data_IF_555155142850
#
_entry.id   IF_555155142850
#
_cell.length_a   1.000
_cell.length_b   1.000
_cell.length_c   1.000
_cell.angle_alpha   90.00
_cell.angle_beta   90.00
_cell.angle_gamma   90.00
#
_symmetry.space_group_name_H-M   'P 1'
#
loop_
_entity.id
_entity.type
_entity.pdbx_description
1 polymer ?
#
# COMPACT_ATOMS: atom_id res chain seq x y z
N UNK A 1 5.30 0.66 -9.34
CA UNK A 1 5.46 1.97 -10.57
C UNK A 1 6.92 2.62 -10.54
N UNK A 2 7.42 2.89 -9.28
CA UNK A 2 8.16 4.30 -9.17
C UNK A 2 9.37 4.13 -9.68
N UNK A 3 9.58 3.40 -10.66
CA UNK A 3 11.20 3.33 -11.46
C UNK A 3 11.34 2.50 -12.30
N UNK A 4 10.50 2.68 -13.37
CA UNK A 4 10.37 2.53 -14.67
C UNK A 4 11.39 4.17 -15.26
N UNK A 5 12.64 4.12 -14.62
CA UNK A 5 13.65 5.03 -15.45
C UNK A 5 13.81 4.42 -17.01
N UNK A 6 13.06 5.23 -17.31
CA UNK A 6 14.11 5.72 -18.91
C UNK A 6 15.12 5.95 -18.72
N UNK A 7 16.62 5.11 -19.06
CA UNK A 7 17.96 5.77 -18.91
C UNK A 7 18.08 6.69 -19.86
N UNK A 8 17.91 8.29 -19.52
CA UNK A 8 17.83 9.55 -19.95
C UNK A 8 19.73 9.40 -20.42
N UNK A 9 20.22 9.34 -21.53
CA UNK A 9 21.09 9.32 -22.20
C UNK A 9 21.74 10.90 -21.80
N UNK A 10 22.51 11.15 -20.91
CA UNK A 10 22.92 12.15 -20.35
C UNK A 10 24.02 13.02 -21.35
N UNK A 11 23.26 13.64 -22.21
CA UNK A 11 23.97 14.92 -22.79
C UNK A 11 24.12 15.86 -21.96
N UNK A 12 24.93 16.47 -21.00
CA UNK A 12 24.98 17.81 -19.92
C UNK A 12 25.54 18.49 -20.86
N UNK A 13 25.04 19.37 -21.52
CA UNK A 13 25.42 20.65 -21.87
C UNK A 13 26.42 21.27 -21.29
N UNK A 14 27.55 21.86 -21.29
CA UNK A 14 28.52 22.46 -20.68
C UNK A 14 27.57 23.81 -19.86
N UNK A 15 28.60 23.52 -18.81
CA UNK A 15 28.13 24.34 -17.37
C UNK A 15 28.17 26.00 -17.61
N UNK A 16 29.29 25.98 -18.80
CA UNK A 16 29.04 27.62 -18.92
C UNK A 16 28.01 28.85 -19.22
N UNK A 17 27.00 27.98 -20.17
CA UNK A 17 25.97 29.17 -20.28
C UNK A 17 25.05 29.40 -19.41
N UNK A 18 24.11 30.20 -19.22
CA UNK A 18 22.89 30.14 -18.15
C UNK A 18 21.94 29.13 -18.46
N UNK A 19 21.75 28.26 -19.29
CA UNK A 19 21.03 27.03 -19.63
C UNK A 19 21.65 25.43 -19.14
N UNK A 20 22.66 25.67 -19.40
CA UNK A 20 24.23 24.47 -18.89
C UNK A 20 23.55 24.46 -17.52
N UNK A 21 23.55 25.85 -16.54
CA UNK A 21 22.98 26.14 -15.24
C UNK A 21 21.93 26.02 -15.09
N UNK A 22 21.18 25.78 -15.63
CA UNK A 22 19.72 25.97 -15.29
C UNK A 22 19.55 23.89 -15.54
N UNK A 23 19.91 23.40 -16.61
CA UNK A 23 19.95 21.71 -16.58
C UNK A 23 20.82 21.29 -15.24
N UNK A 24 21.84 21.99 -14.83
CA UNK A 24 22.58 21.25 -13.94
C UNK A 24 21.74 21.73 -12.33
N UNK A 25 21.18 22.53 -12.21
CA UNK A 25 20.40 22.98 -11.30
C UNK A 25 19.37 22.08 -10.74
N UNK A 26 18.65 21.51 -12.04
CA UNK A 26 17.40 20.72 -12.32
C UNK A 26 17.74 19.15 -12.08
N UNK A 27 18.88 19.07 -12.79
CA UNK A 27 19.19 17.54 -12.40
C UNK A 27 19.74 17.28 -11.04
N UNK A 28 20.51 18.37 -10.54
CA UNK A 28 20.65 18.46 -8.64
C UNK A 28 19.41 18.14 -8.00
N UNK A 29 18.27 18.94 -8.47
CA UNK A 29 16.74 19.14 -7.79
C UNK A 29 15.99 17.55 -7.80
N UNK A 30 16.12 17.16 -9.31
CA UNK A 30 15.35 15.82 -9.18
C UNK A 30 16.23 14.53 -8.51
N UNK A 31 17.93 14.60 -8.27
CA UNK A 31 18.23 13.37 -7.65
C UNK A 31 17.63 13.73 -5.57
N UNK A 32 18.15 14.70 -5.94
CA UNK A 32 17.55 15.43 -4.11
C UNK A 32 16.26 14.92 -3.56
N UNK A 33 15.23 14.80 -5.15
CA UNK A 33 13.71 14.30 -4.84
C UNK A 33 13.73 12.79 -4.56
N UNK A 34 14.33 12.33 -5.43
CA UNK A 34 14.39 10.51 -5.44
C UNK A 34 15.21 10.11 -4.41
N UNK A 35 16.75 11.29 -3.51
CA UNK A 35 16.69 10.56 -2.57
C UNK A 35 16.01 11.23 -1.30
N UNK A 36 14.86 11.61 -1.07
CA UNK A 36 13.86 11.97 0.10
C UNK A 36 13.08 10.99 0.13
N UNK A 37 12.82 11.13 -1.51
CA UNK A 37 11.35 10.10 -1.41
C UNK A 37 11.70 8.72 -1.20
N UNK A 38 12.97 8.17 -0.85
CA UNK A 38 13.42 7.09 -1.03
C UNK A 38 13.50 7.05 0.46
N UNK A 39 14.04 8.17 0.96
CA UNK A 39 14.34 7.93 2.72
C UNK A 39 13.26 8.21 3.11
N UNK A 40 12.25 8.75 2.91
CA UNK A 40 10.96 8.80 3.49
C UNK A 40 10.38 7.45 4.28
N UNK A 41 9.99 6.59 2.11
CA UNK A 41 9.75 5.43 2.81
C UNK A 41 10.68 4.24 3.42
N UNK A 42 11.85 4.16 3.55
CA UNK A 42 12.73 3.54 3.77
C UNK A 42 12.22 3.51 5.15
N UNK A 43 12.54 4.96 5.94
CA UNK A 43 12.28 5.49 7.86
C UNK A 43 11.14 4.97 8.27
N UNK A 44 9.98 4.96 7.00
CA UNK A 44 8.13 4.57 7.33
C UNK A 44 8.53 2.76 7.31
N UNK A 45 9.16 2.38 6.53
CA UNK A 45 9.64 0.89 7.03
C UNK A 45 10.21 0.58 8.09
N UNK A 46 10.84 0.84 8.46
CA UNK A 46 11.76 1.03 9.73
C UNK A 46 11.33 1.47 11.14
N UNK A 47 9.94 2.04 11.30
CA UNK A 47 8.61 2.66 12.15
C UNK A 47 9.53 4.22 12.63
N UNK A 48 10.27 4.87 11.81
CA UNK A 48 10.96 5.92 12.24
C UNK A 48 9.90 7.25 11.31
N UNK A 49 8.54 7.46 11.81
CA UNK A 49 7.58 8.04 11.61
C UNK A 49 8.19 9.68 11.24
N UNK A 50 8.90 9.92 12.35
CA UNK A 50 9.28 11.40 12.28
C UNK A 50 10.27 11.89 11.35
N UNK A 51 11.02 10.88 11.08
CA UNK A 51 12.06 10.72 9.75
C UNK A 51 11.60 10.81 8.60
N UNK A 52 10.36 10.09 8.45
CA UNK A 52 9.46 9.62 6.96
C UNK A 52 8.81 11.12 6.81
N UNK A 53 8.51 11.38 8.32
CA UNK A 53 7.89 13.08 7.95
C UNK A 53 8.31 14.09 7.20
N UNK A 54 9.51 14.59 8.05
CA UNK A 54 10.58 15.00 7.39
C UNK A 54 11.48 14.88 6.32
N UNK A 55 11.59 13.67 5.85
CA UNK A 55 11.80 13.42 4.35
C UNK A 55 11.03 13.34 3.03
N UNK A 56 9.77 13.24 3.80
CA UNK A 56 8.58 13.31 2.73
C UNK A 56 8.17 14.99 2.40
N UNK A 57 8.40 15.56 3.39
CA UNK A 57 8.57 16.98 3.78
C UNK A 57 9.18 18.05 2.56
N UNK A 58 10.56 17.38 2.68
CA UNK A 58 11.73 17.64 1.66
C UNK A 58 11.38 17.67 0.41
N UNK A 59 10.57 16.03 -0.05
CA UNK A 59 10.45 15.61 -1.33
C UNK A 59 9.56 16.72 -1.69
N UNK A 60 8.25 17.08 -1.12
CA UNK A 60 7.36 17.80 -1.45
C UNK A 60 7.97 19.32 -2.35
N UNK A 61 8.60 20.47 -1.19
CA UNK A 61 9.23 21.32 -1.13
C UNK A 61 10.13 21.13 -2.85
N UNK A 62 11.01 20.13 -2.77
CA UNK A 62 11.74 19.72 -3.93
C UNK A 62 10.92 19.54 -5.38
N UNK A 63 9.94 18.86 -5.17
CA UNK A 63 9.40 18.76 -6.22
C UNK A 63 7.83 20.01 -6.71
N UNK A 64 7.93 20.96 -5.49
CA UNK A 64 7.17 21.90 -5.92
C UNK A 64 8.03 23.20 -7.04
N UNK A 65 9.54 23.18 -6.24
CA UNK A 65 9.89 23.26 -6.86
C UNK A 65 10.47 23.22 -8.27
N UNK A 66 10.45 21.92 -8.39
CA UNK A 66 10.76 21.34 -9.89
C UNK A 66 9.29 21.59 -11.01
N UNK A 67 8.20 21.57 -10.35
CA UNK A 67 7.44 21.78 -10.83
C UNK A 67 6.49 23.08 -11.44
N UNK A 68 7.03 24.33 -10.83
CA UNK A 68 7.06 25.62 -10.97
C UNK A 68 8.07 26.10 -11.95
N UNK A 69 9.39 25.84 -11.44
CA UNK A 69 10.28 25.54 -12.34
C UNK A 69 10.82 25.71 -13.95
N UNK A 70 9.33 24.84 -14.32
CA UNK A 70 9.73 24.03 -15.72
C UNK A 70 8.91 25.16 -16.82
N UNK A 71 9.20 25.19 -17.89
CA UNK A 71 8.21 25.36 -18.78
C UNK A 71 6.72 24.84 -19.67
N UNK A 72 7.10 23.42 -19.39
CA UNK A 72 6.45 22.15 -19.47
C UNK A 72 5.69 22.00 -17.85
N UNK A 73 5.14 21.85 -17.51
CA UNK A 73 4.45 21.47 -16.05
C UNK A 73 4.38 20.20 -16.07
N UNK A 74 3.86 19.47 -17.09
CA UNK A 74 3.17 18.07 -17.29
C UNK A 74 4.73 16.84 -16.95
N UNK A 75 5.87 17.61 -17.23
CA UNK A 75 7.40 16.90 -16.76
C UNK A 75 7.36 16.68 -15.66
N UNK A 76 6.95 17.50 -14.69
CA UNK A 76 7.12 17.27 -13.14
C UNK A 76 6.41 17.09 -12.27
N UNK A 77 4.86 16.55 -13.12
CA UNK A 77 3.49 16.46 -12.64
C UNK A 77 3.59 15.16 -11.48
N UNK A 78 4.08 13.77 -12.33
CA UNK A 78 4.04 12.84 -11.86
C UNK A 78 4.64 12.97 -10.22
N UNK A 79 5.99 13.29 -10.33
CA UNK A 79 6.60 13.95 -8.98
C UNK A 79 5.89 14.19 -7.71
N UNK A 80 5.09 15.54 -8.37
CA UNK A 80 4.23 16.55 -7.77
C UNK A 80 3.30 15.65 -7.19
N UNK A 81 2.75 14.55 -7.73
CA UNK A 81 1.79 13.95 -7.27
C UNK A 81 2.51 12.58 -5.93
N UNK A 82 3.20 12.08 -6.51
CA UNK A 82 3.68 11.43 -5.47
C UNK A 82 4.27 12.09 -4.13
N UNK A 83 5.25 12.99 -4.07
CA UNK A 83 5.20 13.50 -2.95
C UNK A 83 4.36 14.64 -2.21
N UNK A 84 3.23 14.63 -2.98
CA UNK A 84 1.77 15.32 -2.18
C UNK A 84 1.45 13.74 -1.60
N UNK A 85 1.06 12.42 -1.87
CA UNK A 85 0.78 11.68 -1.46
C UNK A 85 1.88 11.06 -0.41
N UNK A 86 2.68 10.81 -0.78
CA UNK A 86 3.90 10.33 0.27
C UNK A 86 3.73 11.35 1.44
N UNK A 87 3.22 12.84 1.52
CA UNK A 87 3.43 13.72 2.73
C UNK A 87 2.27 13.69 3.51
N UNK A 88 1.27 13.74 2.80
CA UNK A 88 0.05 13.22 3.32
C UNK A 88 -0.24 11.99 4.14
N UNK A 89 0.39 11.05 3.70
CA UNK A 89 0.67 9.51 4.34
C UNK A 89 1.61 9.80 5.88
N UNK A 90 2.80 10.27 5.89
CA UNK A 90 3.82 10.54 6.98
C UNK A 90 3.67 11.35 7.32
N UNK A 91 3.39 12.70 6.91
CA UNK A 91 3.49 14.07 7.82
C UNK A 91 2.41 14.95 7.98
N UNK A 92 1.33 14.18 7.11
CA UNK A 92 -0.20 15.04 7.30
C UNK A 92 -0.88 14.07 8.19
N UNK A 93 -2.22 15.50 8.35
CA UNK A 93 -3.20 14.59 9.88
C UNK A 93 -4.44 14.93 9.29
N UNK A 94 -5.39 14.19 9.83
CA UNK A 94 -7.17 14.87 9.24
C UNK A 94 -7.09 15.70 8.05
N UNK A 95 -7.85 16.59 7.68
CA UNK A 95 -7.77 17.16 6.86
C UNK A 95 -7.28 18.23 5.86
N UNK A 96 -6.59 18.17 6.73
CA UNK A 96 -4.61 18.92 5.60
C UNK A 96 -4.38 17.12 4.64
N UNK A 97 -4.26 16.24 5.47
CA UNK A 97 -3.86 14.87 4.71
C UNK A 97 -5.09 14.61 3.22
N UNK A 98 -6.24 14.57 3.66
CA UNK A 98 -7.40 14.57 2.67
C UNK A 98 -6.80 15.65 1.44
N UNK A 99 -6.76 17.21 1.59
CA UNK A 99 -6.44 17.96 0.82
C UNK A 99 -5.31 17.57 0.16
N UNK A 100 -3.99 17.45 0.84
CA UNK A 100 -3.16 16.65 -0.19
C UNK A 100 -3.59 15.89 -1.02
N UNK A 101 -4.02 14.81 -0.52
CA UNK A 101 -4.18 13.67 -1.33
C UNK A 101 -5.21 13.81 -2.31
N UNK A 102 -6.42 14.61 -2.45
CA UNK A 102 -6.93 15.31 -3.32
C UNK A 102 -6.24 16.34 -4.61
N UNK A 103 -5.56 17.01 -4.21
CA UNK A 103 -4.37 17.59 -4.64
C UNK A 103 -3.53 16.82 -5.56
N UNK A 104 -2.87 15.64 -4.97
CA UNK A 104 -2.33 14.44 -5.81
C UNK A 104 -3.80 13.45 -6.49
N UNK A 105 -4.84 13.30 -6.37
CA UNK A 105 -5.34 12.92 -7.19
C UNK A 105 -5.78 13.54 -8.00
N UNK A 106 -6.05 14.69 -8.30
CA UNK A 106 -6.12 15.82 -9.37
C UNK A 106 -5.06 16.03 -10.77
N UNK A 107 -3.43 15.70 -10.28
CA UNK A 107 -2.55 15.76 -10.84
C UNK A 107 -2.65 14.21 -10.98
N UNK A 108 -3.00 12.81 -10.97
CA UNK A 108 -2.81 11.60 -11.90
C UNK A 108 -3.55 11.29 -12.32
N UNK A 109 -5.43 12.34 -11.98
CA UNK A 109 -6.38 12.09 -13.53
C UNK A 109 -5.90 13.14 -14.45
N UNK A 110 -5.31 14.23 -14.25
CA UNK A 110 -4.95 14.93 -15.41
C UNK A 110 -3.82 14.11 -16.44
N UNK A 111 -2.69 13.66 -15.68
CA UNK A 111 -1.40 12.64 -16.15
C UNK A 111 -2.43 11.30 -16.71
N UNK A 112 -3.64 10.37 -16.35
CA UNK A 112 -4.08 9.45 -16.96
C UNK A 112 -4.54 9.68 -17.61
N UNK A 113 -5.29 11.16 -18.50
CA UNK A 113 -5.65 11.30 -19.22
C UNK A 113 -4.91 11.17 -21.18
N UNK A 114 -3.74 11.36 -20.19
CA UNK A 114 -2.37 10.95 -22.02
C UNK A 114 -2.25 10.12 -21.89
N UNK A 115 -2.14 9.08 -20.36
CA UNK A 115 -1.61 8.06 -20.38
C UNK A 115 -1.76 6.88 -19.47
N UNK A 116 -3.26 6.39 -19.51
CA UNK A 116 -3.80 5.69 -18.74
C UNK A 116 -3.13 4.52 -18.35
N UNK A 117 -2.19 3.87 -19.03
CA UNK A 117 -1.45 2.60 -18.54
C UNK A 117 -0.42 2.79 -17.44
N UNK A 118 0.13 4.04 -17.40
CA UNK A 118 0.81 4.36 -16.04
C UNK A 118 0.28 5.34 -15.41
N UNK A 119 -0.57 5.85 -15.14
CA UNK A 119 -1.47 6.67 -14.38
C UNK A 119 -2.48 6.55 -13.72
N UNK A 120 -3.21 5.39 -14.13
CA UNK A 120 -4.57 5.53 -13.83
C UNK A 120 -4.28 4.19 -12.11
N UNK A 121 -3.79 3.40 -12.28
CA UNK A 121 -3.52 2.53 -10.63
C UNK A 121 -3.09 3.68 -9.72
N UNK A 122 -2.44 4.41 -9.80
CA UNK A 122 -1.87 5.56 -9.24
C UNK A 122 -2.66 6.50 -8.71
N UNK A 123 -3.53 6.72 -9.40
CA UNK A 123 -4.55 7.71 -9.35
C UNK A 123 -5.84 6.57 -8.32
N UNK A 124 -5.92 5.41 -8.22
CA UNK A 124 -6.83 4.97 -7.73
C UNK A 124 -6.23 4.45 -6.70
N UNK A 125 -4.96 4.61 -5.83
CA UNK A 125 -4.27 4.18 -4.89
C UNK A 125 -4.64 5.63 -4.09
N UNK A 126 -4.00 6.67 -4.56
CA UNK A 126 -4.52 7.56 -3.79
C UNK A 126 -6.45 8.22 -3.29
N UNK A 127 -6.95 7.36 -4.36
CA UNK A 127 -8.37 7.37 -3.59
C UNK A 127 -8.63 6.64 -2.58
N UNK A 128 -8.19 5.26 -2.40
CA UNK A 128 -8.04 4.20 -1.83
C UNK A 128 -7.56 5.24 -0.68
N UNK A 129 -6.44 5.98 -0.31
CA UNK A 129 -5.55 6.91 0.73
C UNK A 129 -7.11 7.95 1.37
N UNK A 130 -7.51 8.43 0.54
CA UNK A 130 -8.49 9.53 0.57
C UNK A 130 -9.54 8.76 1.05
N UNK A 131 -9.61 7.50 1.02
CA UNK A 131 -11.63 7.04 1.82
C UNK A 131 -10.64 6.84 3.27
N UNK A 132 -9.67 5.98 3.09
CA UNK A 132 -8.85 5.43 4.64
C UNK A 132 -8.73 6.82 5.41
N UNK A 133 -8.29 7.84 5.36
CA UNK A 133 -7.69 9.26 5.54
C UNK A 133 -9.61 9.56 6.37
N UNK A 134 -10.31 9.79 5.41
CA UNK A 134 -11.89 9.68 5.73
C UNK A 134 -12.72 8.77 6.83
N UNK A 135 -12.56 7.44 7.00
CA UNK A 135 -12.58 6.53 7.94
C UNK A 135 -11.84 7.18 9.51
N UNK A 136 -10.79 7.44 9.12
CA UNK A 136 -9.83 8.16 10.59
C UNK A 136 -10.14 9.11 10.84
N UNK A 137 -10.90 9.96 10.10
CA UNK A 137 -11.45 11.13 10.28
C UNK A 137 -13.00 11.34 10.94
N UNK A 138 -13.34 9.59 11.10
CA UNK A 138 -14.72 9.41 11.81
C UNK A 138 -15.86 9.47 10.89
N UNK A 139 -15.62 9.57 9.40
CA UNK A 139 -16.81 9.74 8.11
C UNK A 139 -16.70 8.21 7.76
N UNK A 140 -16.87 7.49 8.26
CA UNK A 140 -16.89 5.27 7.71
C UNK A 140 -17.50 5.32 6.81
N UNK A 141 -19.03 6.08 6.68
CA UNK A 141 -19.94 6.07 5.62
C UNK A 141 -19.33 6.41 4.31
N UNK A 142 -18.87 7.44 4.33
CA UNK A 142 -18.68 8.11 3.13
C UNK A 142 -17.17 7.10 2.55
N UNK A 143 -16.11 6.76 3.36
CA UNK A 143 -15.05 6.25 3.12
C UNK A 143 -15.48 4.28 2.44
N UNK A 144 -16.92 4.06 2.76
CA UNK A 144 -17.43 3.05 2.83
C UNK A 144 -17.97 3.49 0.85
N UNK A 145 -18.44 4.28 1.01
CA UNK A 145 -19.12 4.55 -1.06
C UNK A 145 -17.49 4.76 -1.27
N UNK A 146 -16.79 5.28 -1.18
CA UNK A 146 -15.35 5.74 -1.88
C UNK A 146 -14.83 4.44 -2.13
N UNK A 147 -14.87 3.73 -1.44
CA UNK A 147 -14.23 1.95 -1.50
C UNK A 147 -14.98 1.26 -2.57
N UNK A 148 -16.27 1.38 -2.60
CA UNK A 148 -16.62 0.62 -3.60
C UNK A 148 -16.86 1.22 -4.46
N UNK A 149 -16.68 2.37 -5.50
CA UNK A 149 -16.20 3.24 -6.55
C UNK A 149 -14.56 2.55 -6.69
N UNK A 150 -13.64 2.63 -5.86
CA UNK A 150 -12.50 2.52 -5.78
C UNK A 150 -12.49 1.06 -6.39
N UNK A 151 -12.77 -0.28 -5.59
CA UNK A 151 -12.58 -1.49 -6.27
C UNK A 151 -13.65 -1.47 -7.61
N UNK A 152 -14.35 -1.25 -7.80
CA UNK A 152 -15.55 -0.82 -9.42
C UNK A 152 -14.29 -0.33 -10.09
N UNK A 153 -13.05 0.41 -10.02
CA UNK A 153 -12.29 1.02 -10.64
C UNK A 153 -11.28 0.40 -11.12
N UNK A 154 -10.65 -0.32 -9.88
CA UNK A 154 -9.41 -1.24 -10.24
C UNK A 154 -9.79 -2.31 -11.08
N UNK A 155 -10.87 -2.92 -10.87
CA UNK A 155 -11.23 -3.91 -11.99
C UNK A 155 -11.73 -3.42 -13.16
N UNK A 156 -11.34 -2.70 -13.97
CA UNK A 156 -11.78 -1.50 -15.01
C UNK A 156 -10.14 -1.20 -15.19
N UNK A 157 -9.22 -0.92 -14.83
CA UNK A 157 -8.59 -0.16 -14.81
C UNK A 157 -7.33 -0.46 -15.57
N UNK A 158 -6.66 -0.04 -16.81
CA UNK A 158 -6.06 -0.27 -17.51
C UNK A 158 -4.09 -0.82 -16.51
N UNK A 159 -3.36 -1.11 -16.66
CA UNK A 159 -2.37 -1.21 -15.98
C UNK A 159 -0.89 -1.92 -16.49
N UNK A 160 0.33 -0.72 -16.55
CA UNK A 160 1.37 -1.54 -17.27
C UNK A 160 1.94 -2.87 -16.14
N UNK A 161 1.48 -2.74 -15.02
CA UNK A 161 1.89 -3.44 -13.50
C UNK A 161 0.91 -4.68 -13.81
N UNK A 162 0.21 -5.54 -13.93
CA UNK A 162 -0.88 -6.46 -13.27
C UNK A 162 -1.13 -6.69 -11.87
N UNK A 163 0.53 -7.06 -11.63
CA UNK A 163 0.64 -7.62 -9.82
C UNK A 163 0.04 -5.96 -9.10
N UNK A 164 0.59 -4.92 -9.20
CA UNK A 164 0.67 -3.80 -9.00
C UNK A 164 -0.81 -3.60 -8.78
N UNK A 165 -1.81 -3.75 -9.85
CA UNK A 165 -2.88 -3.07 -9.84
C UNK A 165 -3.39 -3.89 -8.63
N UNK A 166 -3.84 -5.72 -8.92
CA UNK A 166 -4.30 -7.03 -8.31
C UNK A 166 -4.28 -6.47 -7.22
N UNK A 167 -3.00 -6.12 -6.69
CA UNK A 167 -2.77 -5.85 -4.83
C UNK A 167 -3.18 -4.90 -4.40
N UNK A 168 -3.54 -3.83 -5.16
CA UNK A 168 -4.34 -2.46 -5.13
C UNK A 168 -5.29 -2.46 -4.95
N UNK A 169 -6.13 -3.94 -5.62
CA UNK A 169 -7.18 -4.04 -5.98
C UNK A 169 -8.12 -5.01 -4.53
N UNK A 170 -6.82 -5.83 -3.80
CA UNK A 170 -7.08 -6.24 -2.88
C UNK A 170 -6.97 -6.04 -1.53
N UNK A 171 -5.97 -4.70 -1.59
CA UNK A 171 -5.87 -3.53 -0.42
C UNK A 171 -7.12 -3.10 -0.39
N UNK A 172 -7.84 -2.11 -1.58
CA UNK A 172 -9.54 -1.80 -1.18
C UNK A 172 -10.36 -2.63 -0.32
N UNK A 173 -10.36 -3.79 -1.02
CA UNK A 173 -11.33 -4.86 -0.52
C UNK A 173 -10.81 -5.44 0.93
N UNK A 174 -9.94 -5.27 1.35
CA UNK A 174 -8.99 -5.60 3.30
C UNK A 174 -9.97 -4.29 3.92
N UNK A 175 -9.40 -2.67 3.33
CA UNK A 175 -10.10 -1.53 3.53
C UNK A 175 -11.50 -1.68 3.88
N UNK A 176 -12.53 -1.96 2.47
CA UNK A 176 -14.01 -1.97 2.48
C UNK A 176 -14.71 -2.94 3.15
N UNK A 177 -14.09 -3.96 3.41
CA UNK A 177 -14.34 -5.08 4.72
C UNK A 177 -14.27 -4.57 6.07
N UNK A 178 -13.20 -3.96 6.36
CA UNK A 178 -12.80 -3.32 7.68
C UNK A 178 -13.69 -2.00 7.89
N UNK A 179 -14.47 -1.46 7.05
CA UNK A 179 -15.18 -0.13 7.25
C UNK A 179 -16.19 -1.09 7.17
N UNK A 180 -17.22 -2.06 6.30
CA UNK A 180 -18.30 -2.39 6.63
C UNK A 180 -18.61 -3.40 8.12
N UNK A 181 -17.25 -3.86 8.00
CA UNK A 181 -17.31 -4.37 9.75
C UNK A 181 -17.89 -3.49 11.09
N UNK A 182 -16.93 -2.71 11.00
CA UNK A 182 -16.77 -1.35 11.85
C UNK A 182 -18.86 -0.59 11.91
N UNK A 183 -19.11 -0.53 10.73
CA UNK A 183 -21.16 -0.42 11.04
C UNK A 183 -21.68 -1.54 11.20
N UNK A 184 -21.32 -2.84 11.40
CA UNK A 184 -21.89 -4.03 11.91
C UNK A 184 -22.73 -4.85 10.38
N UNK A 185 -21.54 -4.54 9.32
CA UNK A 185 -22.15 -5.54 8.28
C UNK A 185 -21.15 -6.75 8.15
N UNK A 186 -21.18 -7.49 9.00
CA UNK A 186 -20.29 -8.54 9.00
C UNK A 186 -19.73 -9.25 8.11
N UNK A 187 -21.58 -9.76 7.02
CA UNK A 187 -21.01 -10.64 6.24
C UNK A 187 -20.57 -10.34 5.18
N UNK A 188 -20.76 -9.04 4.53
CA UNK A 188 -20.15 -8.55 3.80
C UNK A 188 -19.12 -7.84 4.16
N UNK A 189 -18.56 -7.72 5.09
CA UNK A 189 -17.60 -7.46 5.26
C UNK A 189 -16.39 -8.18 5.43
N UNK A 190 -16.97 -9.67 5.80
CA UNK A 190 -15.84 -11.15 5.67
C UNK A 190 -15.98 -11.70 4.11
N UNK A 191 -17.12 -11.18 3.60
CA UNK A 191 -16.83 -11.41 2.20
C UNK A 191 -15.81 -10.73 1.34
N UNK A 192 -15.61 -9.09 1.74
CA UNK A 192 -15.06 -8.42 0.76
C UNK A 192 -13.21 -8.46 1.76
N UNK A 193 -13.28 -9.04 2.80
CA UNK A 193 -11.72 -9.48 3.47
C UNK A 193 -11.07 -10.72 3.09
N UNK A 194 -11.98 -11.58 2.65
CA UNK A 194 -11.50 -13.13 1.99
C UNK A 194 -11.50 -12.89 0.36
N UNK A 195 -12.59 -11.99 -0.13
CA UNK A 195 -12.34 -11.87 -1.37
C UNK A 195 -10.55 -11.19 -2.19
N UNK A 196 -10.14 -9.97 -0.94
CA UNK A 196 -9.16 -9.48 -1.09
C UNK A 196 -7.56 -10.71 -0.93
N UNK A 197 -8.21 -11.38 0.06
CA UNK A 197 -6.97 -12.03 0.39
C UNK A 197 -6.71 -13.68 -0.79
N UNK A 198 -8.30 -13.99 -0.83
CA UNK A 198 -7.42 -14.45 -2.28
C UNK A 198 -6.87 -14.15 -3.77
N UNK A 199 -7.33 -12.80 -4.12
CA UNK A 199 -6.40 -12.05 -4.77
C UNK A 199 -5.48 -12.38 -4.18
N UNK A 200 -4.40 -11.25 -3.26
CA UNK A 200 -3.59 -11.69 -2.81
C UNK A 200 -2.18 -12.79 -2.94
N UNK A 201 -3.14 -13.79 -2.69
CA UNK A 201 -2.77 -15.03 -2.51
C UNK A 201 -1.62 -16.16 -3.79
N UNK A 202 -3.15 -15.48 -4.84
CA UNK A 202 -2.79 -15.39 -6.13
C UNK A 202 -1.44 -14.97 -6.89
N UNK A 203 -1.65 -13.28 -6.47
CA UNK A 203 -0.88 -12.40 -7.13
C UNK A 203 0.90 -13.14 -6.18
N UNK A 204 0.58 -13.37 -5.24
CA UNK A 204 1.72 -13.93 -4.13
C UNK A 204 2.71 -14.59 -4.69
N UNK A 205 1.84 -16.23 -5.38
CA UNK A 205 2.08 -17.04 -5.86
C UNK A 205 3.01 -16.93 -7.01
N UNK A 206 1.99 -15.73 -7.82
CA UNK A 206 2.69 -16.07 -9.16
C UNK A 206 3.91 -14.99 -9.27
N UNK A 207 4.49 -13.89 -7.71
CA UNK A 207 5.61 -13.51 -7.89
C UNK A 207 6.58 -14.18 -7.19
N UNK A 208 6.39 -15.31 -6.23
CA UNK A 208 7.29 -16.42 -6.20
C UNK A 208 7.62 -17.07 -6.97
N UNK A 209 6.51 -17.66 -7.98
CA UNK A 209 7.15 -18.39 -9.27
C UNK A 209 8.14 -17.07 -10.23
N UNK A 210 7.86 -15.99 -10.15
CA UNK A 210 9.03 -14.80 -11.25
C UNK A 210 9.80 -14.80 -10.66
N UNK A 211 9.89 -15.10 -9.11
CA UNK A 211 11.35 -14.42 -8.73
C UNK A 211 12.29 -15.40 -8.86
N UNK A 212 12.04 -17.10 -8.68
CA UNK A 212 12.44 -18.20 -8.40
C UNK A 212 12.64 -18.23 -10.26
N UNK A 213 12.47 -18.50 -10.88
CA UNK A 213 12.70 -18.48 -12.38
C UNK A 213 13.60 -17.44 -12.77
N UNK A 214 13.51 -16.67 -12.69
CA UNK A 214 14.91 -14.78 -13.03
C UNK A 214 15.68 -15.22 -11.67
N UNK A 215 15.78 -15.29 -10.72
CA UNK A 215 17.08 -14.74 -10.14
C UNK A 215 16.89 -13.73 -9.15
N UNK A 216 15.56 -13.02 -9.16
CA UNK A 216 15.29 -11.52 -9.03
C UNK A 216 15.35 -11.85 -7.54
N UNK A 217 16.41 -11.94 -6.48
CA UNK A 217 16.24 -11.94 -5.30
C UNK A 217 16.99 -10.51 -4.30
N UNK A 218 16.89 -9.42 -5.31
CA UNK A 218 17.80 -8.25 -4.68
C UNK A 218 16.97 -7.60 -3.91
N UNK A 219 15.69 -7.28 -4.03
CA UNK A 219 14.59 -6.60 -3.24
C UNK A 219 13.04 -7.15 -4.03
N UNK A 220 12.18 -7.81 -2.63
CA UNK A 220 11.05 -8.04 -2.59
C UNK A 220 10.24 -6.92 -2.96
N UNK A 221 9.42 -6.90 -4.37
CA UNK A 221 9.14 -5.45 -4.70
C UNK A 221 8.43 -4.21 -3.73
N UNK A 222 8.97 -3.36 -3.47
CA UNK A 222 8.70 -2.66 -2.19
C UNK A 222 6.98 -2.55 -2.11
N UNK A 223 5.84 -2.61 -3.05
CA UNK A 223 4.74 -2.39 -2.87
C UNK A 223 4.32 -3.42 -2.17
N UNK A 224 4.89 -4.90 -1.48
CA UNK A 224 4.63 -5.63 -1.19
C UNK A 224 5.14 -5.48 0.29
N UNK A 225 5.97 -5.34 0.71
CA UNK A 225 6.28 -4.82 2.01
C UNK A 225 5.51 -3.70 2.73
N UNK A 226 5.08 -2.79 1.33
CA UNK A 226 4.07 -2.06 2.12
C UNK A 226 2.24 -2.28 2.29
N UNK A 227 2.32 -3.44 1.18
CA UNK A 227 1.05 -4.66 1.37
C UNK A 227 0.49 -5.33 2.73
N UNK A 228 1.90 -5.59 2.98
CA UNK A 228 2.49 -6.87 4.34
C UNK A 228 1.57 -6.70 5.44
N UNK A 229 1.44 -5.42 5.87
CA UNK A 229 0.52 -5.20 7.47
C UNK A 229 -0.95 -5.22 6.93
N UNK A 230 -1.03 -4.58 6.08
CA UNK A 230 -2.76 -4.79 5.28
C UNK A 230 -3.39 -6.07 5.67
N UNK A 231 -2.03 -6.70 4.54
CA UNK A 231 -2.54 -8.07 4.28
C UNK A 231 -2.92 -9.47 5.72
N UNK A 232 -1.94 -8.76 6.61
CA UNK A 232 -1.51 -9.44 7.98
C UNK A 232 -2.92 -9.47 8.45
N UNK A 233 -3.01 -8.12 8.56
CA UNK A 233 -4.54 -7.32 9.34
C UNK A 233 -5.63 -7.91 8.94
N UNK A 234 -6.00 -8.44 7.95
CA UNK A 234 -6.84 -8.80 7.28
C UNK A 234 -7.05 -10.50 7.16
N UNK A 235 -5.53 -10.92 7.57
CA UNK A 235 -5.76 -12.49 7.36
C UNK A 235 -6.20 -12.57 8.88
N UNK A 236 -5.87 -12.35 9.59
CA UNK A 236 -5.81 -12.37 10.87
C UNK A 236 -7.82 -11.94 11.47
N UNK A 237 -7.90 -11.04 10.91
CA UNK A 237 -9.65 -10.47 10.86
C UNK A 237 -10.21 -11.75 10.47
N UNK A 238 -10.32 -12.48 9.25
CA UNK A 238 -11.09 -13.12 8.55
C UNK A 238 -11.15 -14.88 9.54
N UNK A 239 -9.69 -14.87 10.11
CA UNK A 239 -9.76 -16.07 10.88
C UNK A 239 -10.57 -15.75 12.73
N UNK A 240 -10.31 -14.69 12.87
CA UNK A 240 -10.90 -14.17 14.19
C UNK A 240 -12.25 -14.55 14.18
N UNK A 241 -12.84 -13.80 12.97
CA UNK A 241 -14.58 -13.53 12.73
C UNK A 241 -14.99 -15.11 12.42
N UNK A 242 -14.54 -15.82 11.95
CA UNK A 242 -14.97 -17.18 11.70
C UNK A 242 -15.04 -17.99 12.96
N UNK A 243 -13.41 -18.02 13.88
CA UNK A 243 -13.92 -18.57 15.55
C UNK A 243 -14.82 -17.95 16.31
N UNK A 244 -14.87 -16.68 16.02
CA UNK A 244 -16.05 -15.72 17.41
C UNK A 244 -17.35 -16.67 16.77
N UNK A 245 -17.76 -16.52 15.81
CA UNK A 245 -18.96 -17.15 14.66
C UNK A 245 -19.28 -18.52 15.45
N UNK A 246 -18.02 -19.20 15.94
CA UNK A 246 -18.26 -21.19 15.73
C UNK A 246 -17.93 -22.06 14.90
N UNK A 247 -17.50 -20.81 13.53
CA UNK A 247 -17.07 -21.42 12.42
C UNK A 247 -15.60 -21.95 12.25
N UNK A 248 -15.29 -22.91 13.61
CA UNK A 248 -13.73 -23.09 13.81
C UNK A 248 -13.49 -24.18 12.11
N UNK A 249 -14.01 -24.87 11.44
CA UNK A 249 -13.66 -25.69 10.51
C UNK A 249 -12.94 -24.54 9.32
N UNK A 250 -13.65 -23.12 8.83
CA UNK A 250 -13.59 -22.15 8.24
C UNK A 250 -12.11 -21.60 8.46
N UNK A 251 -12.41 -20.79 10.25
CA UNK A 251 -10.94 -20.23 10.93
C UNK A 251 -9.85 -21.44 10.87
N UNK A 252 -10.04 -22.30 11.09
CA UNK A 252 -9.07 -23.52 10.33
C UNK A 252 -8.43 -24.02 9.51
N UNK A 253 -9.43 -23.39 8.25
CA UNK A 253 -8.49 -23.38 6.78
C UNK A 253 -8.42 -22.20 6.47
N UNK A 254 -8.92 -21.12 6.64
CA UNK A 254 -8.30 -19.47 6.92
C UNK A 254 -6.62 -19.43 7.19
N UNK A 255 -6.42 -20.11 8.23
CA UNK A 255 -5.45 -19.87 9.26
C UNK A 255 -4.60 -20.71 8.86
N UNK A 256 -4.41 -22.04 7.96
CA UNK A 256 -3.32 -22.67 7.00
C UNK A 256 -3.18 -21.91 5.75
N UNK A 257 -4.26 -21.52 5.04
CA UNK A 257 -3.79 -20.85 4.09
C UNK A 257 -2.97 -19.47 4.14
N UNK A 258 -3.37 -18.77 5.55
CA UNK A 258 -2.72 -17.71 5.52
C UNK A 258 -1.17 -17.89 5.76
N UNK A 259 -1.09 -19.04 7.07
CA UNK A 259 0.53 -19.45 7.43
C UNK A 259 1.04 -20.20 5.97
N UNK A 260 0.66 -20.79 5.06
CA UNK A 260 1.02 -21.09 3.72
C UNK A 260 1.81 -19.87 3.26
N UNK A 261 0.97 -18.87 2.95
CA UNK A 261 1.08 -17.39 1.94
C UNK A 261 2.11 -16.78 2.57
N UNK A 262 1.79 -16.44 3.94
CA UNK A 262 3.11 -15.52 5.06
C UNK A 262 4.49 -16.13 4.94
N UNK A 263 4.32 -17.55 4.80
CA UNK A 263 5.66 -18.60 5.20
C UNK A 263 6.49 -18.36 3.50
N UNK A 264 5.55 -18.02 2.78
CA UNK A 264 6.49 -18.02 1.55
C UNK A 264 6.64 -17.01 0.99
N UNK A 265 6.01 -15.53 1.88
CA UNK A 265 6.54 -14.33 1.87
C UNK A 265 7.96 -13.71 3.20
N UNK A 266 7.85 -14.49 3.47
CA UNK A 266 8.94 -14.23 4.75
C UNK A 266 10.38 -14.55 4.42
N UNK A 267 10.10 -15.88 3.16
CA UNK A 267 11.11 -16.35 2.74
C UNK A 267 11.75 -15.49 1.95
N UNK A 268 11.14 -14.18 1.09
CA UNK A 268 11.68 -13.53 0.48
C UNK A 268 12.18 -12.72 0.69
N UNK A 269 12.36 -12.04 2.24
CA UNK A 269 13.49 -11.17 3.25
C UNK A 269 12.30 -10.21 3.02
N UNK A 270 12.71 -9.23 4.08
CA UNK A 270 12.55 -8.12 4.52
C UNK A 270 11.56 -8.01 5.63
N UNK A 271 11.56 -7.09 6.61
CA UNK A 271 11.36 -7.06 8.29
C UNK A 271 10.02 -6.94 8.32
N UNK A 272 9.02 -6.36 7.32
CA UNK A 272 7.75 -6.25 7.38
C UNK A 272 6.93 -7.61 6.77
N UNK A 273 7.68 -8.47 6.24
CA UNK A 273 6.92 -9.75 5.80
C UNK A 273 7.53 -10.70 6.97
N UNK A 274 8.34 -10.65 7.60
CA UNK A 274 8.55 -11.03 8.81
C UNK A 274 7.27 -10.86 9.82
N UNK A 275 7.63 -9.76 10.19
CA UNK A 275 6.44 -9.52 10.95
C UNK A 275 4.91 -10.01 10.74
N UNK A 276 4.92 -9.92 9.36
CA UNK A 276 3.49 -10.17 8.88
C UNK A 276 3.26 -11.40 9.19
N UNK A 277 4.43 -12.56 8.82
CA UNK A 277 3.83 -14.23 9.44
C UNK A 277 3.92 -14.50 10.55
N UNK A 278 4.57 -13.42 11.69
CA UNK A 278 4.65 -14.07 12.95
C UNK A 278 3.51 -13.36 13.33
N UNK A 279 3.11 -12.23 13.41
CA UNK A 279 1.64 -11.84 13.63
C UNK A 279 0.72 -13.05 12.78
N UNK A 280 0.63 -13.61 11.79
CA UNK A 280 -0.45 -14.76 11.32
C UNK A 280 -0.36 -15.60 12.49
N UNK A 281 0.74 -16.41 12.25
CA UNK A 281 0.99 -17.47 12.72
C UNK A 281 0.98 -17.56 14.44
N UNK A 282 0.74 -16.47 14.79
CA UNK A 282 0.45 -16.33 16.32
C UNK A 282 -0.86 -16.84 16.47
N UNK A 283 -1.51 -16.29 15.70
CA UNK A 283 -3.01 -15.85 15.94
C UNK A 283 -3.40 -17.51 15.12
N UNK A 284 -2.50 -17.63 14.41
CA UNK A 284 -3.32 -19.25 13.11
C UNK A 284 -2.95 -20.19 14.75
N UNK A 285 -1.73 -20.47 15.48
CA UNK A 285 -1.91 -21.16 16.18
C UNK A 285 -2.70 -21.31 17.74
N UNK A 286 -3.03 -19.66 18.02
CA UNK A 286 -4.15 -20.23 18.89
C UNK A 286 -5.30 -20.29 18.44
N UNK A 287 -5.78 -20.32 17.32
CA UNK A 287 -7.07 -20.83 16.61
C UNK A 287 -7.35 -21.86 16.47
N UNK A 288 -6.32 -22.97 16.16
CA UNK A 288 -5.84 -23.79 15.85
C UNK A 288 -5.79 -25.48 16.66
N UNK A 289 -4.93 -24.09 18.17
CA UNK A 289 -5.02 -24.93 19.42
C UNK A 289 -6.81 -25.16 20.47
N UNK A 290 -7.64 -23.92 19.94
CA UNK A 290 -8.61 -23.79 20.59
C UNK A 290 -9.55 -24.64 19.83
N UNK A 291 -9.54 -24.90 18.35
CA UNK A 291 -10.25 -26.50 17.75
C UNK A 291 -9.91 -27.47 18.50
N UNK A 292 -8.47 -28.00 18.45
CA UNK A 292 -8.30 -29.24 19.29
C UNK A 292 -8.13 -29.14 20.55
N UNK A 293 -9.39 -28.66 21.12
CA UNK A 293 -9.12 -28.60 22.46
C UNK A 293 -8.21 -28.44 23.43
N UNK A 294 -7.41 -28.01 23.21
CA UNK A 294 -5.58 -27.49 23.85
C UNK A 294 -5.64 -25.98 23.95
N UNK A 295 -6.93 -24.85 24.04
CA UNK A 295 -6.94 -23.64 24.47
C UNK A 295 -6.67 -23.41 25.70
N UNK A 296 -6.55 -22.24 26.05
CA UNK A 296 -6.15 -22.29 27.90
C UNK A 296 -7.09 -22.70 28.55
N UNK A 297 -7.18 -23.54 29.36
CA UNK A 297 -8.20 -23.87 30.31
C UNK A 297 -8.07 -22.58 31.30
N UNK A 298 -9.12 -21.94 31.12
CA UNK A 298 -10.50 -20.92 31.02
C UNK A 298 -10.39 -21.53 32.62
N UNK A 299 -10.12 -20.53 33.46
CA UNK A 299 -10.14 -20.47 34.86
C UNK A 299 -11.53 -21.04 35.01
N UNK A 300 -12.16 -22.42 35.12
CA UNK A 300 -13.49 -22.59 36.24
C UNK A 300 -13.37 -22.13 37.28
N UNK A 301 -14.31 -20.58 37.28
CA UNK A 301 -14.45 -20.32 38.17
C UNK A 301 -15.49 -21.51 39.15
N UNK A 302 -14.92 -22.00 40.47
CA UNK A 302 -15.91 -22.87 40.89
C UNK A 302 -17.16 -21.78 41.91
N UNK A 303 -18.06 -21.93 41.13
CA UNK A 303 -19.66 -21.34 41.71
C UNK A 303 -19.28 -22.03 43.41
N UNK A 304 -19.17 -21.47 44.10
CA UNK A 304 -19.51 -22.10 45.54
C UNK A 304 -20.85 -21.74 45.50
#
# INVERSE_FOLDING_TARGET
>A
MFLARHERSAHHPPARTLAGRKALRQSTLERRYDFHLGEAFRAALQGSHDKAAGHSSQALLISRELYAGTADPTRHQPELAAALCAHARYGGSGWQAIAMLAESAGHYAALAETDPMAYEVPRIDVLTRIALASDAAGSTPDAIGLLHEVVGMYLKAPAADQEERDLGLARARFHLGGCLLKTGMDEDGLAETEAGLELAADVLDRLRIRIADNGWLAEAPRYLQLAAPDWAAAAVRSMTLHAEAGRWQQAATAARAAIGVSGGLAGLGGDALRDAHEKISARAEEILAMRNGRGPRGTRTRSV
#
